data_IF_158207450471
#
_entry.id   IF_158207450471
#
_cell.length_a   1.000
_cell.length_b   1.000
_cell.length_c   1.000
_cell.angle_alpha   90.00
_cell.angle_beta   90.00
_cell.angle_gamma   90.00
#
_symmetry.space_group_name_H-M   'P 1'
#
loop_
_entity.id
_entity.type
_entity.pdbx_description
1 polymer ?
#
# COMPACT_ATOMS: atom_id res chain seq x y z
N UNK A 1 -65.25 32.27 -36.09
CA UNK A 1 -66.17 32.28 -34.88
C UNK A 1 -65.93 31.02 -34.87
N UNK A 2 -65.74 30.41 -33.47
CA UNK A 2 -66.55 29.33 -32.74
C UNK A 2 -67.46 27.41 -33.68
N UNK A 3 -67.11 27.12 -33.55
CA UNK A 3 -66.61 25.68 -32.50
C UNK A 3 -66.69 24.38 -33.64
N UNK A 4 -66.60 22.87 -32.56
CA UNK A 4 -66.17 22.67 -31.58
C UNK A 4 -66.09 21.06 -31.55
N UNK A 5 -65.68 20.47 -30.21
CA UNK A 5 -65.43 19.13 -30.50
C UNK A 5 -66.70 17.80 -30.87
N UNK A 6 -66.65 16.57 -30.97
CA UNK A 6 -66.01 15.61 -30.20
C UNK A 6 -65.95 14.44 -31.40
N UNK A 7 -65.71 13.04 -30.66
CA UNK A 7 -64.69 11.97 -30.21
C UNK A 7 -64.28 10.96 -30.64
N UNK A 8 -63.67 9.89 -29.76
CA UNK A 8 -63.32 8.83 -29.93
C UNK A 8 -61.90 8.65 -30.47
N UNK A 9 -61.27 7.40 -29.50
CA UNK A 9 -59.93 6.82 -29.90
C UNK A 9 -59.18 5.27 -30.27
N UNK A 10 -58.32 4.99 -30.61
CA UNK A 10 -58.55 3.81 -31.93
C UNK A 10 -57.81 2.63 -30.60
N UNK A 11 -57.73 1.81 -31.45
CA UNK A 11 -57.33 0.31 -31.27
C UNK A 11 -55.55 0.76 -30.51
N UNK A 12 -55.89 -0.44 -29.83
CA UNK A 12 -53.93 -0.88 -29.06
C UNK A 12 -53.62 -2.00 -30.15
N UNK A 13 -51.82 -1.80 -29.72
CA UNK A 13 -51.41 -3.11 -30.64
C UNK A 13 -50.12 -3.58 -29.66
N UNK A 14 -50.18 -5.07 -29.91
CA UNK A 14 -49.26 -6.06 -29.69
C UNK A 14 -48.16 -5.99 -29.83
N UNK A 15 -47.11 -5.93 -28.28
CA UNK A 15 -45.82 -6.21 -28.53
C UNK A 15 -45.14 -7.55 -28.54
N UNK A 16 -44.25 -7.63 -29.21
CA UNK A 16 -43.43 -9.02 -29.23
C UNK A 16 -42.07 -8.48 -28.74
N UNK A 17 -41.10 -9.76 -27.75
CA UNK A 17 -40.05 -9.70 -26.93
C UNK A 17 -38.79 -9.71 -28.33
N UNK A 18 -37.83 -9.35 -28.38
CA UNK A 18 -36.27 -9.64 -28.83
C UNK A 18 -35.43 -9.02 -28.44
N UNK A 19 -34.35 -9.38 -27.74
CA UNK A 19 -33.61 -8.85 -27.31
C UNK A 19 -32.71 -7.76 -27.48
N UNK A 20 -32.64 -6.35 -27.97
CA UNK A 20 -31.18 -5.78 -28.92
C UNK A 20 -30.28 -4.69 -27.19
N UNK A 21 -29.61 -5.68 -26.67
CA UNK A 21 -28.83 -5.33 -25.85
C UNK A 21 -27.61 -5.16 -26.66
N UNK A 22 -27.82 -3.49 -27.74
CA UNK A 22 -26.20 -2.76 -28.34
C UNK A 22 -26.47 -1.55 -28.08
N UNK A 23 -25.08 -0.74 -27.73
CA UNK A 23 -25.37 0.41 -27.73
C UNK A 23 -25.58 1.76 -26.99
N UNK A 24 -25.51 1.26 -25.38
CA UNK A 24 -25.69 2.10 -24.28
C UNK A 24 -24.39 2.04 -23.19
N UNK A 25 -23.24 1.50 -23.50
CA UNK A 25 -22.20 1.45 -22.65
C UNK A 25 -20.83 2.59 -22.80
N UNK A 26 -21.11 3.12 -23.64
CA UNK A 26 -19.95 3.96 -23.82
C UNK A 26 -20.17 5.74 -23.24
N UNK A 27 -21.16 5.54 -22.70
CA UNK A 27 -21.22 7.07 -21.86
C UNK A 27 -21.22 6.69 -20.09
N UNK A 28 -21.62 5.99 -19.67
CA UNK A 28 -21.86 5.48 -18.37
C UNK A 28 -19.97 5.40 -17.64
N UNK A 29 -19.36 5.02 -18.27
CA UNK A 29 -17.86 5.41 -18.05
C UNK A 29 -17.08 6.46 -17.08
N UNK A 30 -17.76 6.85 -17.16
CA UNK A 30 -17.01 8.88 -16.18
C UNK A 30 -17.79 9.11 -15.32
N UNK A 31 -18.29 8.51 -14.65
CA UNK A 31 -19.49 8.47 -13.23
C UNK A 31 -18.76 6.92 -12.38
N UNK A 32 -17.91 6.41 -12.96
CA UNK A 32 -17.63 5.52 -11.71
C UNK A 32 -16.51 6.18 -10.90
N UNK A 33 -16.53 6.67 -9.48
CA UNK A 33 -15.66 6.88 -8.66
C UNK A 33 -14.78 5.69 -8.06
N UNK A 34 -13.98 5.11 -8.86
CA UNK A 34 -13.44 3.91 -8.79
C UNK A 34 -12.44 3.41 -9.66
N UNK A 35 -11.05 4.66 -9.08
CA UNK A 35 -10.02 4.09 -9.60
C UNK A 35 -8.72 3.03 -9.26
N UNK A 36 -9.49 2.30 -8.30
CA UNK A 36 -7.98 2.09 -7.15
C UNK A 36 -8.46 0.48 -7.46
N UNK A 37 -7.89 -0.44 -7.69
CA UNK A 37 -7.96 -2.15 -7.92
C UNK A 37 -7.53 -2.44 -6.63
N UNK A 38 -7.70 -3.50 -6.31
CA UNK A 38 -7.20 -4.69 -5.38
C UNK A 38 -5.76 -4.98 -5.89
N UNK A 39 -4.72 -5.04 -5.49
CA UNK A 39 -3.71 -6.05 -5.84
C UNK A 39 -3.83 -7.51 -5.95
N UNK A 40 -4.90 -8.15 -5.59
CA UNK A 40 -4.65 -9.52 -6.39
C UNK A 40 -5.63 -9.58 -7.51
N UNK A 41 -6.42 -8.49 -8.03
CA UNK A 41 -7.26 -8.54 -9.19
C UNK A 41 -5.94 -8.21 -9.63
N UNK A 42 -5.21 -6.75 -9.68
CA UNK A 42 -3.90 -6.25 -10.39
C UNK A 42 -3.28 -7.07 -10.62
N UNK A 43 -2.75 -8.06 -9.70
CA UNK A 43 -1.70 -9.19 -9.76
C UNK A 43 -2.30 -10.33 -11.43
N UNK A 44 -3.66 -10.81 -10.89
CA UNK A 44 -4.04 -11.86 -12.02
C UNK A 44 -3.69 -10.58 -13.35
N UNK A 45 -4.19 -9.18 -13.39
CA UNK A 45 -3.86 -8.99 -15.13
C UNK A 45 -2.18 -8.67 -15.10
N UNK A 46 -1.43 -9.14 -14.53
CA UNK A 46 0.29 -9.21 -14.36
C UNK A 46 0.83 -7.93 -13.95
N UNK A 47 0.17 -6.68 -13.37
CA UNK A 47 0.43 -5.85 -12.73
C UNK A 47 0.34 -5.71 -11.00
N UNK A 48 1.79 -6.14 -10.72
CA UNK A 48 2.50 -6.25 -9.38
C UNK A 48 4.19 -5.61 -9.23
N UNK A 49 3.98 -5.17 -7.90
CA UNK A 49 5.49 -5.10 -7.78
C UNK A 49 6.38 -6.12 -7.63
N UNK A 50 7.50 -6.13 -8.26
CA UNK A 50 8.65 -7.12 -8.96
C UNK A 50 9.91 -6.53 -7.63
N UNK A 51 10.02 -5.66 -7.58
CA UNK A 51 11.58 -5.14 -7.56
C UNK A 51 11.66 -4.25 -7.05
N UNK A 52 12.14 -4.14 -5.50
CA UNK A 52 13.15 -2.47 -4.85
C UNK A 52 14.09 -2.57 -5.02
N UNK A 53 14.77 -1.28 -4.91
CA UNK A 53 16.47 -0.92 -4.83
C UNK A 53 16.72 0.40 -4.09
N UNK A 54 17.54 -0.10 -3.05
CA UNK A 54 17.79 0.69 -2.31
C UNK A 54 18.71 2.09 -3.08
N UNK A 55 18.24 3.15 -3.28
CA UNK A 55 18.71 4.33 -3.85
C UNK A 55 19.61 4.83 -2.81
N UNK A 56 19.39 4.86 -1.72
CA UNK A 56 19.83 5.29 -0.70
C UNK A 56 20.01 4.10 0.55
N UNK A 57 20.98 3.10 0.61
CA UNK A 57 21.35 2.18 1.69
C UNK A 57 21.15 2.99 3.01
N UNK A 58 21.10 1.91 3.76
CA UNK A 58 20.67 2.39 5.45
C UNK A 58 22.33 2.34 5.76
N UNK A 59 22.63 3.48 6.81
CA UNK A 59 23.93 3.65 7.05
C UNK A 59 24.51 2.29 7.81
N UNK A 60 25.64 1.45 6.85
CA UNK A 60 26.29 0.08 7.68
C UNK A 60 26.72 0.20 9.06
N UNK A 61 26.74 1.12 9.71
CA UNK A 61 27.59 1.62 11.36
C UNK A 61 26.24 2.25 11.87
N UNK A 62 25.46 1.68 13.10
CA UNK A 62 24.16 3.02 13.36
C UNK A 62 24.65 2.95 14.85
N UNK A 63 24.60 3.56 15.17
CA UNK A 63 24.49 3.74 16.84
C UNK A 63 22.97 3.60 17.16
N UNK A 64 23.20 2.24 17.74
CA UNK A 64 22.19 1.78 19.22
C UNK A 64 21.16 3.49 19.79
N UNK A 65 20.12 3.43 19.43
CA UNK A 65 19.04 4.40 19.58
C UNK A 65 19.33 5.91 18.85
N UNK A 66 19.87 6.03 17.82
CA UNK A 66 20.37 7.24 16.53
C UNK A 66 18.62 6.29 15.41
N UNK A 67 18.18 7.62 14.88
CA UNK A 67 17.53 7.37 13.46
C UNK A 67 18.21 7.12 12.53
N UNK A 68 17.94 5.90 11.92
CA UNK A 68 18.41 5.45 10.23
C UNK A 68 16.57 6.31 9.65
N UNK A 69 17.49 6.44 7.82
CA UNK A 69 16.37 6.48 6.95
C UNK A 69 17.46 5.62 5.64
N UNK A 70 16.70 5.11 5.17
CA UNK A 70 17.20 4.63 3.56
C UNK A 70 15.91 5.00 2.40
N UNK A 71 16.46 4.89 1.18
CA UNK A 71 15.77 5.56 0.02
C UNK A 71 15.06 4.21 -0.99
N UNK A 72 13.94 4.01 -1.11
CA UNK A 72 13.67 2.93 -2.11
C UNK A 72 12.88 3.69 -3.35
N UNK A 73 13.15 3.33 -4.61
CA UNK A 73 12.30 3.05 -5.64
C UNK A 73 11.43 1.76 -5.96
N UNK A 74 10.74 1.86 -6.54
CA UNK A 74 9.72 0.74 -6.39
C UNK A 74 9.51 0.26 -8.09
N UNK A 75 9.64 -0.99 -8.76
CA UNK A 75 9.49 -0.93 -9.82
C UNK A 75 8.49 -2.66 -9.99
N UNK A 76 8.10 -2.53 -11.38
CA UNK A 76 6.92 -3.57 -11.70
C UNK A 76 7.78 -5.04 -11.78
N UNK A 77 6.80 -6.09 -12.61
CA UNK A 77 7.54 -7.12 -13.12
C UNK A 77 8.24 -6.87 -14.70
N UNK A 78 7.72 -6.01 -15.25
CA UNK A 78 8.07 -5.42 -16.27
C UNK A 78 9.44 -3.98 -16.38
N UNK A 79 10.05 -3.97 -14.84
CA UNK A 79 11.04 -3.24 -14.81
C UNK A 79 10.53 -1.73 -14.85
N UNK A 80 9.36 -1.47 -15.23
CA UNK A 80 8.92 0.03 -14.87
C UNK A 80 9.04 0.62 -13.62
N UNK A 81 9.39 1.73 -13.28
CA UNK A 81 9.19 2.52 -12.55
C UNK A 81 7.60 2.75 -11.73
N UNK A 82 7.56 2.61 -10.48
CA UNK A 82 5.99 2.54 -10.20
C UNK A 82 5.73 3.67 -9.08
N UNK A 83 4.93 4.67 -9.55
CA UNK A 83 4.99 6.06 -9.06
C UNK A 83 4.01 5.50 -7.07
N UNK A 84 4.53 6.44 -6.32
CA UNK A 84 3.98 6.22 -5.17
C UNK A 84 3.44 7.50 -5.20
N UNK A 85 1.65 7.06 -5.27
CA UNK A 85 0.61 8.16 -4.64
C UNK A 85 0.77 8.86 -3.19
N UNK A 86 0.27 7.84 -2.59
CA UNK A 86 0.05 7.87 -0.83
C UNK A 86 0.70 6.85 -0.29
N UNK A 87 1.08 7.18 0.99
CA UNK A 87 1.85 6.20 2.09
C UNK A 87 1.52 6.56 3.08
N UNK A 88 1.06 5.54 3.85
CA UNK A 88 0.19 5.33 5.73
C UNK A 88 0.99 4.43 6.03
N UNK A 89 1.00 4.89 7.41
CA UNK A 89 1.36 3.98 8.79
C UNK A 89 0.08 3.18 9.22
N UNK A 90 0.27 1.39 9.24
CA UNK A 90 -0.59 0.54 9.37
C UNK A 90 -0.80 -0.14 11.10
N UNK A 91 0.77 -0.20 11.79
CA UNK A 91 1.08 -0.51 12.82
C UNK A 91 2.17 -1.64 12.69
N UNK A 92 2.44 -2.14 13.51
CA UNK A 92 3.32 -2.85 14.06
C UNK A 92 3.56 -4.28 13.41
N UNK A 93 4.23 -5.16 13.01
CA UNK A 93 4.20 -6.67 13.16
C UNK A 93 4.69 -7.59 14.42
N UNK A 94 3.63 -7.34 15.16
CA UNK A 94 3.44 -8.19 16.65
C UNK A 94 2.38 -8.80 16.57
N UNK A 95 2.05 -10.22 17.79
CA UNK A 95 1.01 -10.90 18.23
C UNK A 95 0.64 -11.84 16.79
N UNK A 96 -0.88 -11.32 16.82
CA UNK A 96 -1.42 -11.58 14.98
C UNK A 96 -1.40 -11.72 14.13
N UNK A 97 -0.36 -10.43 13.58
CA UNK A 97 0.40 -10.30 12.37
C UNK A 97 1.87 -10.63 12.48
N UNK A 98 2.32 -11.55 13.13
CA UNK A 98 3.23 -12.31 13.56
C UNK A 98 2.86 -13.80 12.66
N UNK A 99 4.37 -14.18 11.83
CA UNK A 99 3.94 -15.57 11.05
C UNK A 99 3.71 -16.78 12.45
N UNK A 100 2.70 -18.08 12.45
CA UNK A 100 2.36 -18.16 13.16
C UNK A 100 3.27 -19.25 13.89
N UNK A 101 3.82 -18.55 15.41
CA UNK A 101 4.91 -19.46 16.63
C UNK A 101 6.03 -18.41 16.43
N UNK A 102 6.06 -17.59 15.36
CA UNK A 102 7.45 -16.54 15.62
C UNK A 102 6.64 -15.45 16.73
N UNK A 103 7.39 -14.76 17.55
CA UNK A 103 7.27 -13.83 18.19
C UNK A 103 8.92 -13.31 18.47
N UNK A 104 8.62 -12.32 17.40
CA UNK A 104 10.01 -10.97 17.28
C UNK A 104 9.80 -10.11 17.44
N UNK A 105 8.51 -9.72 17.52
CA UNK A 105 8.03 -7.81 17.59
C UNK A 105 8.76 -7.51 16.48
N UNK A 106 9.21 -7.55 15.18
CA UNK A 106 10.13 -6.67 14.34
C UNK A 106 9.10 -7.05 13.10
N UNK A 107 8.35 -5.21 13.28
CA UNK A 107 8.75 -4.70 11.70
C UNK A 107 7.62 -3.68 11.71
N UNK A 108 7.15 -3.64 10.80
CA UNK A 108 6.17 -2.48 10.47
C UNK A 108 5.80 -2.30 9.42
N UNK A 109 4.51 -2.37 9.43
CA UNK A 109 3.34 -2.31 8.08
C UNK A 109 3.09 -0.51 7.69
N UNK A 110 3.50 -0.60 6.56
CA UNK A 110 2.86 0.74 5.65
C UNK A 110 1.62 -0.19 4.72
N UNK A 111 1.50 1.32 4.23
CA UNK A 111 0.40 0.60 2.95
C UNK A 111 0.07 1.44 2.32
N UNK A 112 0.89 1.54 0.72
CA UNK A 112 0.95 2.34 -0.30
C UNK A 112 -0.08 2.15 -1.45
N UNK A 113 -0.88 3.59 -1.60
CA UNK A 113 -1.52 3.77 -3.08
C UNK A 113 -0.44 4.07 -4.15
N UNK A 114 -0.04 3.12 -5.07
CA UNK A 114 0.63 3.08 -6.23
C UNK A 114 -0.06 3.27 -7.17
N UNK A 115 0.52 3.75 -8.84
CA UNK A 115 0.54 4.29 -9.67
C UNK A 115 1.36 3.51 -10.99
N UNK A 116 0.56 2.77 -12.10
CA UNK A 116 1.85 2.25 -12.51
C UNK A 116 1.26 2.99 -13.79
N UNK A 117 2.59 2.70 -14.98
CA UNK A 117 2.75 3.43 -15.73
C UNK A 117 1.44 3.52 -16.86
N UNK A 118 0.81 2.03 -17.06
CA UNK A 118 -0.74 2.55 -17.63
C UNK A 118 -1.43 3.33 -16.73
N UNK A 119 -1.52 4.14 -16.18
CA UNK A 119 -2.20 4.87 -15.42
C UNK A 119 -3.12 3.93 -14.48
N UNK A 120 -2.73 3.11 -14.08
CA UNK A 120 -3.91 2.34 -12.96
C UNK A 120 -3.37 2.22 -11.54
N UNK A 121 -3.92 2.30 -10.19
CA UNK A 121 -3.98 2.15 -9.12
C UNK A 121 -4.05 1.54 -8.28
N UNK A 122 -3.34 0.51 -7.22
CA UNK A 122 -3.57 -0.10 -6.35
C UNK A 122 -3.25 0.12 -4.87
N UNK A 123 -4.11 -0.68 -4.29
CA UNK A 123 -3.56 -0.53 -2.67
C UNK A 123 -2.57 -1.63 -2.15
N UNK A 124 -1.34 -1.32 -1.60
CA UNK A 124 -0.33 -2.31 -1.38
C UNK A 124 0.45 -2.27 -0.32
N UNK A 125 -0.44 -3.10 1.02
CA UNK A 125 0.89 -3.19 2.08
C UNK A 125 1.51 -4.00 1.87
N UNK A 126 2.75 -3.24 2.66
CA UNK A 126 4.22 -3.10 2.47
C UNK A 126 4.97 -3.19 4.13
N UNK A 127 6.09 -4.24 4.01
CA UNK A 127 6.50 -4.22 5.58
C UNK A 127 7.98 -4.21 5.23
N UNK A 128 8.68 -3.72 6.33
CA UNK A 128 9.63 -3.61 6.70
C UNK A 128 9.87 -4.15 8.08
N UNK A 129 11.11 -5.56 8.03
CA UNK A 129 11.69 -6.02 9.10
C UNK A 129 13.08 -6.05 8.91
N UNK A 130 13.45 -6.25 10.32
CA UNK A 130 15.71 -6.63 10.41
C UNK A 130 15.39 -8.03 10.25
N UNK A 131 16.81 -8.63 9.19
CA UNK A 131 17.03 -9.75 9.45
C UNK A 131 18.23 -9.94 9.87
N UNK A 132 18.77 -10.63 10.30
CA UNK A 132 20.51 -11.23 10.51
C UNK A 132 21.03 -11.36 8.94
N UNK A 133 22.39 -11.04 9.12
CA UNK A 133 23.14 -11.05 7.47
C UNK A 133 23.44 -12.32 7.22
N UNK A 134 23.71 -13.07 8.27
CA UNK A 134 24.33 -14.53 8.28
C UNK A 134 22.83 -15.48 7.91
N UNK A 135 21.83 -15.52 8.76
CA UNK A 135 21.10 -16.80 8.95
C UNK A 135 19.90 -16.34 8.14
N UNK A 136 19.87 -15.09 8.04
CA UNK A 136 18.24 -14.71 7.19
C UNK A 136 17.30 -14.28 7.90
N UNK A 137 17.44 -14.86 9.78
CA UNK A 137 16.30 -15.25 10.14
C UNK A 137 15.64 -13.81 10.38
N UNK A 138 14.55 -13.33 11.02
CA UNK A 138 14.43 -12.09 11.83
C UNK A 138 14.85 -12.10 12.91
N UNK A 139 15.74 -10.82 13.03
CA UNK A 139 16.01 -10.52 14.28
C UNK A 139 14.68 -10.70 15.31
N UNK A 140 15.11 -11.38 16.64
CA UNK A 140 13.99 -11.21 17.69
C UNK A 140 14.52 -9.94 18.77
N UNK A 141 13.58 -9.55 19.18
CA UNK A 141 13.41 -8.03 20.20
C UNK A 141 14.10 -9.10 21.40
N UNK A 142 15.22 -9.05 22.01
CA UNK A 142 15.76 -9.78 23.53
C UNK A 142 15.43 -8.96 24.73
N UNK A 143 15.01 -7.28 24.35
CA UNK A 143 15.07 -6.31 25.72
C UNK A 143 13.91 -6.73 26.49
N UNK A 144 14.57 -6.54 28.04
CA UNK A 144 13.75 -6.30 29.15
C UNK A 144 12.92 -4.39 29.31
N UNK A 145 12.48 -4.18 28.68
CA UNK A 145 11.73 -2.93 29.30
C UNK A 145 10.86 -2.64 29.65
N UNK A 146 10.35 -1.75 30.72
CA UNK A 146 9.06 -2.06 31.38
C UNK A 146 7.65 -1.38 30.07
N UNK A 147 8.00 -0.51 28.79
CA UNK A 147 7.09 -0.12 28.28
C UNK A 147 6.84 -1.05 27.40
N UNK A 148 5.79 -1.36 27.20
CA UNK A 148 5.73 -2.59 25.94
C UNK A 148 5.70 -2.05 24.73
N UNK A 149 4.52 -0.98 24.38
CA UNK A 149 5.22 -0.03 23.44
C UNK A 149 6.61 0.36 22.83
N UNK A 150 7.78 0.09 23.74
CA UNK A 150 9.13 0.43 23.29
C UNK A 150 10.00 -1.26 23.31
N UNK A 151 8.81 -2.30 23.15
CA UNK A 151 9.50 -3.86 22.99
C UNK A 151 9.12 -4.55 22.02
N UNK A 152 9.89 -3.43 20.71
CA UNK A 152 10.09 -3.98 19.38
C UNK A 152 11.55 -3.57 18.98
N UNK A 153 11.40 -4.27 17.73
CA UNK A 153 13.11 -4.21 16.35
C UNK A 153 12.93 -2.95 16.16
N UNK A 154 11.88 -2.66 15.92
CA UNK A 154 11.76 -1.19 14.99
C UNK A 154 11.06 -0.67 15.77
N UNK A 155 11.20 1.20 15.95
CA UNK A 155 9.84 1.71 15.94
C UNK A 155 9.28 3.07 15.07
N UNK A 156 8.35 3.74 14.92
CA UNK A 156 7.74 4.35 13.68
C UNK A 156 8.22 5.81 14.94
N UNK A 157 8.98 7.14 14.28
CA UNK A 157 8.70 8.10 14.94
C UNK A 157 6.93 8.57 15.38
N UNK A 158 6.43 8.25 15.61
CA UNK A 158 4.86 8.61 15.55
C UNK A 158 4.88 8.33 17.10
N UNK A 159 4.98 7.41 17.44
CA UNK A 159 5.08 7.00 19.26
C UNK A 159 5.62 8.19 19.90
N UNK A 160 6.40 8.23 18.82
CA UNK A 160 7.48 9.22 20.05
C UNK A 160 7.41 10.97 19.63
N UNK A 161 7.34 11.17 18.51
CA UNK A 161 7.20 12.44 18.34
C UNK A 161 5.84 13.14 17.22
N UNK A 162 5.17 13.51 17.36
CA UNK A 162 3.99 13.42 15.84
C UNK A 162 4.08 14.75 14.65
N UNK A 163 4.80 15.05 14.23
CA UNK A 163 5.25 15.51 13.50
C UNK A 163 6.62 15.77 12.58
N UNK A 164 7.08 13.96 12.21
CA UNK A 164 7.95 13.64 11.16
C UNK A 164 7.24 12.57 10.05
N UNK A 165 5.75 13.10 9.54
CA UNK A 165 5.88 11.90 8.39
C UNK A 165 5.90 12.87 7.29
N UNK A 166 7.14 12.75 7.15
CA UNK A 166 7.28 13.93 6.05
C UNK A 166 8.51 12.85 5.03
N UNK A 167 7.66 11.75 4.49
CA UNK A 167 7.90 10.77 3.40
C UNK A 167 8.20 11.10 2.16
N UNK A 168 9.65 11.66 2.34
CA UNK A 168 9.92 12.78 0.87
C UNK A 168 10.50 11.58 -0.43
N UNK A 169 9.40 12.49 -0.93
CA UNK A 169 8.77 11.61 -2.57
C UNK A 169 9.65 12.43 -3.74
N UNK A 170 9.97 11.57 -4.72
CA UNK A 170 10.52 12.24 -5.78
C UNK A 170 10.30 11.16 -6.71
N UNK A 171 9.15 11.54 -7.61
CA UNK A 171 8.36 10.39 -8.48
C UNK A 171 8.29 8.93 -7.89
N UNK A 172 9.27 7.72 -8.28
CA UNK A 172 8.83 6.59 -7.57
C UNK A 172 9.82 6.31 -6.47
N UNK A 173 10.48 7.31 -6.16
CA UNK A 173 11.03 7.24 -4.43
C UNK A 173 10.73 7.51 -3.58
N UNK A 174 11.01 6.70 -2.63
CA UNK A 174 10.17 6.36 -1.33
C UNK A 174 11.17 6.70 0.42
N UNK A 175 11.59 7.89 0.33
CA UNK A 175 12.21 7.69 2.09
C UNK A 175 12.08 7.46 3.10
N UNK A 176 12.04 6.18 3.87
CA UNK A 176 11.78 5.37 5.14
C UNK A 176 12.66 6.19 6.19
N UNK A 177 12.21 6.94 7.12
CA UNK A 177 12.68 7.31 8.54
C UNK A 177 12.57 6.16 9.85
N UNK A 178 13.13 5.82 10.11
CA UNK A 178 13.09 4.73 11.60
C UNK A 178 14.39 4.89 12.53
N UNK A 179 13.69 5.06 13.63
CA UNK A 179 14.20 4.48 14.77
C UNK A 179 14.63 3.35 15.33
N UNK A 180 15.70 2.79 15.16
CA UNK A 180 15.96 1.41 15.75
C UNK A 180 16.27 1.61 17.05
N UNK A 181 16.15 0.68 18.04
CA UNK A 181 15.94 0.91 19.48
C UNK A 181 16.57 0.25 20.09
N UNK A 182 17.46 0.65 21.43
CA UNK A 182 18.65 0.33 21.72
C UNK A 182 18.51 -1.57 22.39
N UNK A 183 17.64 -1.68 22.58
CA UNK A 183 18.23 -2.83 23.29
C UNK A 183 17.97 -4.26 22.28
N UNK A 184 18.10 -4.08 21.27
CA UNK A 184 18.53 -5.18 19.96
C UNK A 184 20.08 -5.39 20.37
N UNK A 185 20.12 -7.25 20.61
CA UNK A 185 21.33 -7.49 19.94
C UNK A 185 21.41 -7.73 18.66
N UNK A 186 21.96 -6.51 17.95
CA UNK A 186 22.25 -6.79 16.77
C UNK A 186 23.76 -7.68 16.46
N UNK A 187 23.89 -8.48 15.73
CA UNK A 187 25.52 -8.57 15.90
C UNK A 187 25.91 -7.76 14.54
N UNK A 188 27.26 -7.53 14.78
CA UNK A 188 27.52 -6.51 14.22
C UNK A 188 27.53 -6.30 12.46
N UNK A 189 27.08 -5.75 11.80
CA UNK A 189 26.39 -5.85 10.31
C UNK A 189 28.01 -5.81 9.40
#
# INVERSE_FOLDING_TARGET
MFGIQENIQRSGNIMKEEPMVAGMNAVRSWMQGAGLLDVNTAAQSGMALARAHFEKQPPSNLRKSNFFHFVLALYDRQGQPVEIERTSFVGFVEKEKETPGEKTNNGIQYRLQLLYSNGIRTEQDFYVRLIDSMTKQAIIYEGQDKNPEMCRVLLTHEIMCSQMIGLFRNGSSVCFPLPLYPKCNSPQV
#
